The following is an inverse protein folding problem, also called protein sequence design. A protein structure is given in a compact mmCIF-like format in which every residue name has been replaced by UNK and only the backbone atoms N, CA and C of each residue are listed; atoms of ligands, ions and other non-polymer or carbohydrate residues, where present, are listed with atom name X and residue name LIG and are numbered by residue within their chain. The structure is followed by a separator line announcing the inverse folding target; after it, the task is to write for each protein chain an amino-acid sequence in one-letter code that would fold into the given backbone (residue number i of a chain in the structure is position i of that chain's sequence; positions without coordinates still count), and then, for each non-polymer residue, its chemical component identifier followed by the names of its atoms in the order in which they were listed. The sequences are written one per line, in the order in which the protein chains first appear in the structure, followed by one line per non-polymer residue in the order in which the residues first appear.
data_IF_421769371698
#
_entry.id   IF_421769371698
#
_cell.length_a   1.000
_cell.length_b   1.000
_cell.length_c   1.000
_cell.angle_alpha   90.00
_cell.angle_beta   90.00
_cell.angle_gamma   90.00
#
_symmetry.space_group_name_H-M   'P 1'
#
loop_
_entity.id
_entity.type
_entity.pdbx_description
1 polymer ?
#
# COMPACT_ATOMS: atom_id res chain seq x y z
N UNK A 1 -11.41 -3.86 13.68
CA UNK A 1 -10.84 -3.97 12.30
C UNK A 1 -8.45 -4.43 12.65
N UNK A 2 -8.64 -4.72 11.75
CA UNK A 2 -6.80 -5.25 11.53
C UNK A 2 -6.50 -3.86 11.31
N UNK A 3 -5.46 -3.18 11.93
CA UNK A 3 -4.87 -1.79 11.39
C UNK A 3 -3.11 -2.18 11.06
N UNK A 4 -2.61 -1.85 10.14
CA UNK A 4 -1.22 -1.91 10.06
C UNK A 4 -0.66 -0.38 9.35
N UNK A 5 0.29 -0.27 10.40
CA UNK A 5 1.03 0.83 10.51
C UNK A 5 2.55 0.95 10.13
N UNK A 6 3.08 1.58 8.69
CA UNK A 6 4.33 1.90 7.69
C UNK A 6 4.87 2.74 8.81
N UNK A 7 5.88 2.55 9.22
CA UNK A 7 6.82 2.97 9.31
C UNK A 7 8.05 3.66 8.76
N UNK A 8 8.26 4.53 8.85
CA UNK A 8 9.95 4.75 8.05
C UNK A 8 10.89 4.35 9.35
N UNK A 9 11.74 4.02 8.91
CA UNK A 9 12.90 3.62 9.81
C UNK A 9 14.24 3.80 9.40
N UNK A 10 14.70 4.41 8.33
CA UNK A 10 15.58 4.68 8.14
C UNK A 10 15.38 5.38 6.57
N UNK A 11 15.88 6.20 5.87
CA UNK A 11 16.12 6.80 4.55
C UNK A 11 18.18 7.26 4.06
N UNK A 12 18.42 6.76 2.96
CA UNK A 12 19.81 6.77 2.55
C UNK A 12 19.16 7.57 1.42
N UNK A 13 20.27 8.38 0.78
CA UNK A 13 20.84 9.64 0.00
C UNK A 13 21.73 8.54 -1.00
N UNK A 14 21.61 8.25 -1.95
CA UNK A 14 22.49 7.90 -2.98
C UNK A 14 22.31 8.76 -4.26
N UNK A 15 23.25 10.00 -4.44
CA UNK A 15 23.32 10.66 -4.54
C UNK A 15 22.35 12.20 -5.05
N UNK A 16 21.12 11.89 -5.96
CA UNK A 16 20.02 13.04 -6.48
C UNK A 16 18.82 11.69 -5.94
N UNK A 17 19.42 10.68 -5.37
CA UNK A 17 17.93 9.50 -5.21
C UNK A 17 18.08 9.59 -3.54
N UNK A 18 16.96 9.06 -3.41
CA UNK A 18 16.49 8.85 -2.08
C UNK A 18 15.52 7.97 -1.67
N UNK A 19 16.05 6.82 -0.85
CA UNK A 19 15.41 5.42 -0.55
C UNK A 19 15.19 5.56 1.08
N UNK A 20 14.07 4.96 0.65
CA UNK A 20 12.83 5.09 2.15
C UNK A 20 13.11 3.74 2.68
N UNK A 21 13.28 3.35 4.03
CA UNK A 21 12.99 1.81 4.41
C UNK A 21 12.29 2.35 5.76
N UNK A 22 10.83 1.29 5.15
CA UNK A 22 10.10 1.07 6.01
C UNK A 22 10.17 -0.32 6.57
N UNK A 23 9.23 -0.34 7.68
CA UNK A 23 8.69 -1.68 8.42
C UNK A 23 7.43 -1.38 8.93
N UNK A 24 7.01 -2.88 8.49
CA UNK A 24 5.08 -2.77 9.31
C UNK A 24 5.29 -3.09 10.55
N UNK A 25 4.88 -1.85 11.61
CA UNK A 25 4.71 -2.50 12.55
C UNK A 25 3.09 -3.18 12.81
N UNK A 26 3.06 -3.90 12.95
CA UNK A 26 1.63 -4.52 13.18
C UNK A 26 1.42 -4.74 14.76
N UNK A 27 0.05 -3.99 14.48
CA UNK A 27 -0.82 -4.62 16.41
C UNK A 27 -1.33 -5.77 16.28
N UNK A 28 -1.09 -6.46 14.90
CA UNK A 28 -1.13 -7.89 15.28
C UNK A 28 -0.49 -8.97 14.20
N UNK A 29 0.73 -9.54 13.85
CA UNK A 29 1.24 -10.63 13.07
C UNK A 29 0.69 -10.68 12.11
N UNK A 30 0.67 -9.88 11.12
CA UNK A 30 0.26 -9.71 9.58
C UNK A 30 1.70 -9.16 8.28
N UNK A 31 2.03 -10.34 8.28
CA UNK A 31 2.89 -10.40 6.79
C UNK A 31 2.53 -9.53 5.68
N UNK A 32 3.30 -9.04 5.04
CA UNK A 32 2.54 -8.39 3.49
C UNK A 32 2.28 -9.31 3.08
N UNK A 33 2.23 -10.55 2.80
CA UNK A 33 1.48 -11.48 2.19
C UNK A 33 -0.41 -11.08 2.69
N UNK A 34 -0.53 -11.06 3.48
CA UNK A 34 -1.38 -10.94 4.14
C UNK A 34 -2.20 -9.48 3.98
N UNK A 35 -1.32 -8.79 3.82
CA UNK A 35 -1.88 -7.23 3.05
C UNK A 35 -2.04 -7.14 1.61
N UNK A 36 -1.41 -7.63 0.70
CA UNK A 36 -2.04 -8.48 -0.66
C UNK A 36 -2.53 -9.07 -0.48
N UNK A 37 -3.58 -10.38 -0.01
CA UNK A 37 -5.07 -10.97 -0.01
C UNK A 37 -5.87 -10.02 0.36
N UNK A 38 -5.81 -9.43 1.54
CA UNK A 38 -6.77 -8.32 1.66
C UNK A 38 -7.09 -7.47 0.37
N UNK A 39 -6.37 -6.85 -0.23
CA UNK A 39 -6.17 -5.77 -1.05
C UNK A 39 -6.60 -6.65 -2.22
N UNK A 40 -6.35 -8.11 -2.76
CA UNK A 40 -7.21 -8.64 -3.55
C UNK A 40 -8.27 -8.69 -3.12
N UNK A 41 -8.99 -9.07 -1.98
CA UNK A 41 -10.08 -9.59 -1.39
C UNK A 41 -11.20 -7.98 -1.44
N UNK A 42 -10.36 -7.02 -1.64
CA UNK A 42 -11.15 -5.53 -1.75
C UNK A 42 -11.49 -5.09 -3.53
N UNK A 43 -10.21 -5.75 -4.07
CA UNK A 43 -10.23 -5.72 -5.85
C UNK A 43 -11.50 -6.50 -6.37
N UNK A 44 -11.85 -7.57 -5.70
CA UNK A 44 -12.08 -8.75 -5.83
C UNK A 44 -14.08 -8.51 -5.76
N UNK A 45 -14.25 -7.89 -4.08
CA UNK A 45 -15.30 -7.69 -3.86
C UNK A 45 -15.81 -6.57 -4.31
N UNK A 46 -15.14 -5.39 -5.10
CA UNK A 46 -15.86 -4.38 -5.63
C UNK A 46 -15.83 -4.44 -7.23
N UNK A 47 -15.31 -5.48 -7.56
CA UNK A 47 -14.97 -6.08 -9.35
C UNK A 47 -14.25 -5.29 -9.90
N UNK A 48 -13.38 -4.82 -9.27
CA UNK A 48 -11.96 -3.62 -10.03
C UNK A 48 -10.45 -5.02 -9.92
N UNK A 49 -9.89 -4.86 -11.33
CA UNK A 49 -8.83 -4.73 -11.51
C UNK A 49 -7.82 -4.09 -10.87
N UNK A 50 -6.35 -4.82 -10.66
CA UNK A 50 -5.30 -4.00 -10.05
C UNK A 50 -4.88 -3.28 -11.44
N UNK A 51 -4.69 -3.80 -12.25
CA UNK A 51 -4.80 -3.28 -14.14
C UNK A 51 -5.03 -1.97 -13.82
N UNK A 52 -6.07 -1.84 -13.85
CA UNK A 52 -7.42 -1.18 -14.49
C UNK A 52 -7.14 0.24 -13.37
N UNK A 53 -6.89 -0.02 -12.06
CA UNK A 53 -6.58 0.79 -11.06
C UNK A 53 -4.96 1.45 -10.71
N UNK A 54 -4.06 0.81 -11.05
CA UNK A 54 -2.88 1.50 -11.65
C UNK A 54 -3.26 2.58 -13.16
N UNK A 55 -4.07 1.98 -14.20
CA UNK A 55 -3.53 2.86 -15.32
C UNK A 55 -4.89 4.33 -14.97
N UNK A 56 -5.95 3.93 -14.28
CA UNK A 56 -6.35 5.42 -13.98
C UNK A 56 -5.83 6.44 -13.75
N UNK A 57 -6.55 7.72 -14.42
CA UNK A 57 -5.97 9.03 -13.91
C UNK A 57 -6.53 9.74 -12.80
N UNK A 58 -7.40 9.02 -11.63
CA UNK A 58 -7.46 9.24 -10.56
C UNK A 58 -6.73 7.94 -9.63
N UNK A 59 -5.89 7.00 -9.87
CA UNK A 59 -5.79 5.71 -9.58
C UNK A 59 -5.76 6.35 -7.94
N UNK A 60 -4.94 7.80 -7.63
CA UNK A 60 -5.09 7.93 -6.07
C UNK A 60 -6.26 7.86 -5.38
N UNK A 61 -7.18 8.32 -5.72
CA UNK A 61 -8.47 8.11 -4.98
C UNK A 61 -9.03 7.09 -4.46
N UNK A 62 -8.53 6.02 -6.16
CA UNK A 62 -8.59 4.59 -5.48
C UNK A 62 -7.78 3.82 -4.58
N UNK A 63 -6.95 4.09 -4.50
CA UNK A 63 -5.72 3.74 -3.20
C UNK A 63 -6.19 4.58 -2.00
N UNK A 64 -6.84 5.57 -1.92
CA UNK A 64 -7.00 6.05 -0.93
C UNK A 64 -8.26 5.05 -0.41
N UNK A 65 -9.16 4.53 -1.05
CA UNK A 65 -10.64 4.04 -0.87
C UNK A 65 -9.91 2.40 -0.31
N UNK A 66 -8.94 1.78 -0.87
CA UNK A 66 -7.95 0.53 -1.07
C UNK A 66 -7.45 0.77 0.50
N UNK A 67 -6.63 1.98 0.96
CA UNK A 67 -6.65 2.02 2.10
C UNK A 67 -7.12 1.96 2.95
N UNK A 68 -8.37 2.49 2.93
CA UNK A 68 -9.38 2.61 4.17
C UNK A 68 -10.11 1.43 4.24
N UNK A 69 -10.44 0.56 3.35
CA UNK A 69 -11.15 -0.52 3.89
C UNK A 69 -9.86 -1.64 4.40
N UNK A 70 -8.67 -1.78 3.79
CA UNK A 70 -7.57 -2.27 4.31
C UNK A 70 -7.19 -2.44 5.75
N UNK A 71 -7.17 -0.99 6.12
CA UNK A 71 -6.99 -0.65 7.61
C UNK A 71 -5.40 -0.19 7.23
N UNK A 72 -4.94 0.57 6.21
CA UNK A 72 -3.15 0.94 6.01
C UNK A 72 -3.62 2.22 6.50
N UNK A 73 -2.63 2.56 7.40
CA UNK A 73 -1.95 3.80 8.07
C UNK A 73 -0.61 4.16 8.21
N UNK A 74 -0.55 5.63 7.57
CA UNK A 74 0.85 6.10 7.65
C UNK A 74 1.22 6.52 9.21
N UNK A 75 2.55 6.19 9.22
CA UNK A 75 3.53 6.70 10.46
C UNK A 75 3.82 8.15 10.31
N UNK A 76 4.06 8.76 9.13
CA UNK A 76 4.52 10.08 8.95
C UNK A 76 3.83 10.68 7.47
N UNK A 77 4.22 10.29 6.19
CA UNK A 77 3.41 10.89 5.05
C UNK A 77 2.22 9.91 4.17
N UNK A 78 1.35 10.13 4.52
CA UNK A 78 -0.03 9.73 3.79
C UNK A 78 0.38 9.30 2.19
N UNK A 79 1.15 9.88 1.35
CA UNK A 79 1.42 9.31 0.31
C UNK A 79 2.94 7.83 0.07
N UNK A 80 3.56 7.50 1.77
CA UNK A 80 4.11 6.57 1.09
C UNK A 80 2.98 5.07 1.48
N UNK A 81 1.82 5.63 1.99
CA UNK A 81 1.27 4.02 2.37
C UNK A 81 0.64 3.80 1.03
N UNK A 82 0.01 5.05 -0.10
CA UNK A 82 -0.23 5.20 -1.68
C UNK A 82 0.06 4.65 -2.63
N UNK A 83 1.81 4.63 -2.60
CA UNK A 83 2.71 4.56 -3.36
C UNK A 83 3.07 2.76 -2.95
N UNK A 84 2.78 2.55 -1.37
CA UNK A 84 2.81 0.83 -1.06
C UNK A 84 1.67 0.08 -1.40
N UNK A 85 0.44 1.04 -1.77
CA UNK A 85 -0.67 -0.01 -2.13
C UNK A 85 -0.27 0.18 -3.63
N UNK A 86 0.17 1.09 -4.29
CA UNK A 86 0.48 0.91 -5.98
C UNK A 86 1.85 0.21 -6.41
N UNK A 87 2.79 -0.17 -5.34
CA UNK A 87 3.57 -0.89 -5.27
C UNK A 87 3.18 -2.85 -5.57
N UNK A 88 2.14 -2.78 -4.50
CA UNK A 88 1.48 -4.21 -4.19
C UNK A 88 0.50 -4.00 -5.43
N UNK A 89 -0.13 -3.62 -5.70
CA UNK A 89 -1.06 -3.71 -6.85
C UNK A 89 -0.47 -4.04 -8.31
N UNK A 90 0.81 -3.24 -9.02
CA UNK A 90 1.90 -3.40 -9.73
C UNK A 90 2.74 -4.67 -9.82
N UNK A 91 2.72 -5.92 -8.28
CA UNK A 91 2.83 -6.79 -7.90
C UNK A 91 1.77 -7.71 -8.55
N UNK A 92 0.71 -7.44 -8.47
CA UNK A 92 -0.40 -8.56 -8.63
C UNK A 92 -0.53 -8.31 -9.78
N UNK A 93 -0.66 -7.72 -11.01
CA UNK A 93 -0.49 -7.35 -12.37
C UNK A 93 0.32 -8.42 -13.01
N UNK A 94 1.31 -8.21 -12.49
CA UNK A 94 2.60 -8.85 -13.32
C UNK A 94 2.60 -10.29 -13.10
#
# INVERSE_FOLDING_TARGET
MKTYDLLENDSRRLGDKSEYFYNLQLNTDGSIAEITNSIKEVLDREGISAKETVADPRKFEKYEHIRRQVGLTASQKQEDVLLFIEEILKTIEG
#
